data_IF_209680129375
#
_entry.id   IF_209680129375
#
_cell.length_a   1.000
_cell.length_b   1.000
_cell.length_c   1.000
_cell.angle_alpha   90.00
_cell.angle_beta   90.00
_cell.angle_gamma   90.00
#
_symmetry.space_group_name_H-M   'P 1'
#
loop_
_entity.id
_entity.type
_entity.pdbx_description
1 polymer ?
#
# COMPACT_ATOMS: atom_id res chain seq x y z
N UNK A 1 -21.22 -7.70 18.94
CA UNK A 1 -20.08 -8.63 19.11
C UNK A 1 -18.34 -8.41 18.38
N UNK A 2 -17.54 -8.22 18.67
CA UNK A 2 -16.28 -7.70 17.86
C UNK A 2 -16.11 -9.08 17.09
N UNK A 3 -15.90 -8.77 15.52
CA UNK A 3 -15.64 -9.49 14.68
C UNK A 3 -13.96 -9.89 14.87
N UNK A 4 -13.55 -11.02 15.32
CA UNK A 4 -12.11 -11.50 15.46
C UNK A 4 -10.99 -11.34 13.54
N UNK A 5 -10.16 -11.13 13.22
CA UNK A 5 -9.66 -11.19 12.21
C UNK A 5 -10.13 -12.02 11.41
N UNK A 6 -10.07 -11.81 10.00
CA UNK A 6 -10.67 -12.72 9.49
C UNK A 6 -9.49 -14.24 9.06
N UNK A 7 -9.78 -15.21 8.49
CA UNK A 7 -8.71 -16.23 8.48
C UNK A 7 -8.35 -16.38 7.66
N UNK A 8 -8.14 -15.37 6.15
CA UNK A 8 -7.67 -15.05 5.00
C UNK A 8 -6.41 -14.04 6.00
N UNK A 9 -6.44 -13.32 6.60
CA UNK A 9 -5.10 -12.87 7.10
C UNK A 9 -4.13 -13.29 7.89
N UNK A 10 -4.92 -14.34 8.75
CA UNK A 10 -4.49 -15.40 9.60
C UNK A 10 -4.03 -16.24 8.77
N UNK A 11 -4.26 -16.52 7.64
CA UNK A 11 -3.44 -17.40 6.68
C UNK A 11 -2.35 -16.60 6.17
N UNK A 12 -2.24 -15.47 5.53
CA UNK A 12 -1.27 -14.36 5.27
C UNK A 12 -0.10 -14.17 6.10
N UNK A 13 -0.42 -14.09 7.15
CA UNK A 13 0.58 -13.77 8.34
C UNK A 13 1.19 -15.02 8.80
N UNK A 14 0.47 -16.38 8.36
CA UNK A 14 1.27 -17.84 9.14
C UNK A 14 1.91 -17.66 8.20
N UNK A 15 1.32 -17.73 6.48
CA UNK A 15 2.73 -18.11 5.49
C UNK A 15 3.52 -17.13 5.85
N UNK A 16 3.37 -16.15 5.92
CA UNK A 16 4.92 -14.98 5.99
C UNK A 16 5.56 -14.90 7.34
N UNK A 17 5.28 -15.52 8.58
CA UNK A 17 6.11 -16.28 9.68
C UNK A 17 7.43 -17.00 8.88
N UNK A 18 6.83 -17.94 7.69
CA UNK A 18 7.25 -19.00 7.47
C UNK A 18 8.01 -18.50 6.59
N UNK A 19 7.94 -17.39 6.02
CA UNK A 19 8.66 -17.39 4.50
C UNK A 19 8.60 -15.28 4.24
N UNK A 20 9.28 -14.93 5.40
CA UNK A 20 9.18 -13.41 5.64
C UNK A 20 9.84 -12.72 4.42
N UNK A 21 10.06 -13.12 3.21
CA UNK A 21 10.76 -12.32 1.98
C UNK A 21 9.82 -12.48 1.27
N UNK A 22 8.79 -13.39 1.18
CA UNK A 22 7.74 -13.12 0.32
C UNK A 22 6.62 -12.12 0.43
N UNK A 23 7.01 -11.07 0.27
CA UNK A 23 6.44 -9.67 0.38
C UNK A 23 5.76 -9.08 -0.78
N UNK A 24 6.59 -9.76 -1.73
CA UNK A 24 6.18 -9.27 -3.47
C UNK A 24 4.64 -9.59 -3.50
N UNK A 25 3.97 -8.48 -3.88
CA UNK A 25 2.43 -8.83 -4.68
C UNK A 25 2.58 -8.21 -5.92
N UNK A 26 1.91 -8.84 -7.03
CA UNK A 26 1.07 -8.26 -8.26
C UNK A 26 -0.19 -7.62 -7.95
N UNK A 27 -0.07 -6.07 -7.97
CA UNK A 27 -1.06 -5.08 -8.07
C UNK A 27 -1.58 -4.88 -9.68
N UNK A 28 -2.61 -5.37 -9.86
CA UNK A 28 -3.68 -4.51 -11.23
C UNK A 28 -4.32 -3.63 -10.67
N UNK A 29 -4.29 -2.48 -11.21
CA UNK A 29 -4.72 -1.25 -12.08
C UNK A 29 -5.50 -1.19 -13.24
N UNK A 30 -6.49 0.08 -13.55
CA UNK A 30 -7.13 0.09 -15.06
C UNK A 30 -6.99 1.22 -14.75
N UNK A 31 -6.79 2.18 -15.93
CA UNK A 31 -7.12 3.55 -16.59
C UNK A 31 -8.52 3.72 -16.69
N UNK A 32 -9.27 4.64 -16.23
CA UNK A 32 -10.05 4.91 -16.96
C UNK A 32 -10.66 5.00 -18.12
N UNK A 33 -9.19 5.52 -19.00
CA UNK A 33 -9.57 5.55 -20.33
C UNK A 33 -9.44 4.51 -21.08
N UNK A 34 -9.11 3.58 -20.72
CA UNK A 34 -8.38 2.53 -21.34
C UNK A 34 -8.98 0.87 -20.70
N UNK A 35 -9.81 0.06 -21.15
CA UNK A 35 -9.65 -1.25 -20.99
C UNK A 35 -8.84 -2.40 -20.91
N UNK A 36 -7.72 -1.89 -21.03
CA UNK A 36 -6.44 -2.44 -20.94
C UNK A 36 -5.68 -2.32 -19.21
N UNK A 37 -5.83 -3.61 -18.64
CA UNK A 37 -5.12 -3.61 -17.29
C UNK A 37 -3.55 -3.39 -17.26
N UNK A 38 -3.10 -2.44 -16.29
CA UNK A 38 -1.94 -2.03 -16.18
C UNK A 38 -1.52 -2.80 -14.56
N UNK A 39 -0.59 -3.59 -14.57
CA UNK A 39 0.23 -4.99 -13.39
C UNK A 39 1.62 -4.44 -13.31
N UNK A 40 1.95 -4.40 -11.71
CA UNK A 40 3.53 -4.45 -11.36
C UNK A 40 3.68 -4.75 -9.86
N UNK A 41 4.46 -5.21 -9.70
CA UNK A 41 4.90 -5.91 -8.48
C UNK A 41 5.09 -4.62 -7.39
N UNK A 42 4.61 -4.83 -6.04
CA UNK A 42 4.67 -3.99 -4.97
C UNK A 42 4.85 -4.80 -3.36
N UNK A 43 5.63 -4.13 -2.30
CA UNK A 43 6.29 -4.69 -2.06
C UNK A 43 4.74 -4.63 -0.69
N UNK A 44 4.06 -5.65 -0.08
CA UNK A 44 3.60 -5.81 1.25
C UNK A 44 3.93 -5.19 2.48
N UNK A 45 3.43 -3.89 3.38
CA UNK A 45 4.23 -3.78 4.12
C UNK A 45 3.55 -4.31 5.68
N UNK A 46 2.63 -3.98 5.90
CA UNK A 46 1.89 -4.53 6.90
C UNK A 46 0.10 -4.45 6.72
N UNK A 47 -0.50 -4.92 7.75
CA UNK A 47 -1.95 -4.98 7.85
C UNK A 47 -2.28 -3.45 8.70
N UNK A 48 -3.23 -2.77 8.44
CA UNK A 48 -3.57 -2.10 9.10
C UNK A 48 -5.02 -2.43 9.29
N UNK A 49 -5.03 -2.53 11.17
CA UNK A 49 -6.21 -3.25 11.52
C UNK A 49 -7.13 -1.76 12.05
N UNK A 50 -8.52 -1.46 12.00
CA UNK A 50 -9.30 -1.02 12.89
C UNK A 50 -9.73 -1.37 14.52
N UNK A 51 -9.58 -0.75 15.32
CA UNK A 51 -9.68 -1.00 16.70
C UNK A 51 -11.09 -1.64 17.03
N UNK A 52 -12.09 -0.77 16.34
CA UNK A 52 -12.95 -0.77 16.81
C UNK A 52 -13.73 -2.06 15.62
N UNK A 53 -13.00 -2.57 14.80
CA UNK A 53 -13.11 -3.51 13.97
C UNK A 53 -12.34 -4.42 13.12
N UNK A 54 -11.84 -5.43 14.14
CA UNK A 54 -10.65 -5.78 13.78
C UNK A 54 -10.87 -7.03 12.44
N UNK A 55 -11.97 -7.44 12.54
CA UNK A 55 -12.57 -7.99 11.10
C UNK A 55 -12.63 -7.30 9.83
N UNK A 56 -11.78 -6.29 9.19
CA UNK A 56 -12.12 -5.08 8.57
C UNK A 56 -10.55 -5.01 8.49
N UNK A 57 -9.74 -5.53 8.31
CA UNK A 57 -8.53 -5.02 7.68
C UNK A 57 -7.72 -4.37 6.46
N UNK A 58 -7.05 -4.08 6.40
CA UNK A 58 -6.59 -2.84 4.99
C UNK A 58 -4.80 -3.67 4.70
N UNK A 59 -5.03 -4.09 3.94
CA UNK A 59 -2.96 -4.35 3.21
C UNK A 59 -2.79 -3.06 2.80
N UNK A 60 -1.55 -2.66 3.59
CA UNK A 60 -0.49 -1.11 3.42
C UNK A 60 0.33 -2.05 2.24
N UNK A 61 0.60 -0.94 1.13
CA UNK A 61 2.11 -0.78 0.59
C UNK A 61 2.02 0.26 0.30
N UNK A 62 3.35 0.97 -0.25
CA UNK A 62 3.98 2.61 -0.56
C UNK A 62 4.10 2.40 -2.18
N UNK A 63 4.17 4.09 -2.38
CA UNK A 63 4.17 3.93 -3.84
C UNK A 63 4.68 5.30 -3.78
N UNK A 64 5.78 6.60 -4.90
CA UNK A 64 5.72 7.69 -5.48
C UNK A 64 4.56 8.12 -5.53
N UNK A 65 3.92 9.36 -5.08
CA UNK A 65 2.65 9.81 -5.09
C UNK A 65 2.72 10.14 -6.81
N UNK A 66 3.81 10.55 -7.83
CA UNK A 66 3.67 11.06 -8.89
C UNK A 66 3.92 9.84 -10.13
N UNK A 67 3.62 8.35 -9.36
CA UNK A 67 3.67 7.44 -10.52
C UNK A 67 2.66 7.17 -11.07
N UNK A 68 2.28 6.62 -12.08
CA UNK A 68 0.94 6.60 -12.78
C UNK A 68 -0.47 5.58 -12.45
N UNK A 69 0.02 4.69 -11.29
CA UNK A 69 -0.19 4.22 -10.62
C UNK A 69 -1.29 4.96 -10.08
N UNK A 70 -1.40 6.26 -9.08
CA UNK A 70 -1.83 6.74 -8.31
C UNK A 70 -2.93 7.35 -9.27
N UNK A 71 -2.95 8.14 -10.08
CA UNK A 71 -3.53 8.50 -10.81
C UNK A 71 -4.98 7.46 -11.59
N UNK A 72 -4.55 6.39 -11.54
CA UNK A 72 -4.90 4.78 -12.48
C UNK A 72 -5.66 4.84 -11.20
N UNK A 73 -5.54 4.10 -9.77
CA UNK A 73 -6.49 4.24 -8.28
C UNK A 73 -7.23 5.51 -8.34
N UNK A 74 -6.51 6.74 -8.20
CA UNK A 74 -7.80 7.64 -7.95
C UNK A 74 -8.97 8.14 -8.73
N UNK A 75 -8.96 7.14 -10.25
CA UNK A 75 -9.95 7.68 -11.07
C UNK A 75 -10.85 6.29 -11.05
N UNK A 76 -10.13 5.09 -10.83
CA UNK A 76 -10.78 4.03 -10.62
C UNK A 76 -9.83 3.23 -9.29
N UNK A 77 -10.81 3.05 -8.26
CA UNK A 77 -10.32 2.34 -7.26
C UNK A 77 -10.27 1.05 -7.18
N UNK A 78 -10.96 0.45 -8.13
CA UNK A 78 -10.86 -1.13 -7.87
C UNK A 78 -9.57 -1.84 -8.29
N UNK A 79 -9.13 -2.24 -7.49
CA UNK A 79 -7.61 -3.43 -8.11
C UNK A 79 -7.74 -4.27 -7.20
N UNK A 80 -6.74 -5.46 -8.32
CA UNK A 80 -6.92 -6.86 -7.60
C UNK A 80 -5.36 -7.16 -7.35
N UNK A 81 -5.08 -7.96 -6.23
CA UNK A 81 -3.68 -8.40 -5.71
C UNK A 81 -3.52 -9.75 -6.56
N UNK A 82 -2.55 -9.92 -7.19
CA UNK A 82 -2.39 -11.68 -6.96
C UNK A 82 -0.79 -11.88 -6.25
N UNK A 83 -0.91 -12.82 -5.49
CA UNK A 83 0.24 -13.03 -4.55
C UNK A 83 0.51 -14.47 -3.99
N UNK A 84 1.31 -14.91 -4.61
CA UNK A 84 2.28 -16.60 -4.53
C UNK A 84 3.42 -16.37 -3.58
N UNK A 85 3.11 -17.48 -2.57
CA UNK A 85 4.04 -17.47 -1.36
C UNK A 85 4.57 -18.97 -1.74
N UNK A 86 5.80 -19.05 -2.29
CA UNK A 86 6.36 -20.28 -2.86
C UNK A 86 6.56 -20.71 -2.14
N UNK A 87 7.25 -21.01 -0.86
CA UNK A 87 7.52 -21.90 0.04
C UNK A 87 6.49 -22.43 0.72
N UNK A 88 5.13 -22.02 1.18
CA UNK A 88 3.78 -22.42 1.57
C UNK A 88 2.64 -23.38 -0.02
N UNK A 89 3.23 -23.16 -0.75
CA UNK A 89 2.66 -23.28 -2.22
C UNK A 89 1.08 -22.50 -1.97
N UNK A 90 1.03 -21.29 -1.57
CA UNK A 90 -0.25 -20.77 -1.33
C UNK A 90 -0.63 -19.61 -2.23
N UNK A 91 -1.64 -19.89 -2.59
CA UNK A 91 -1.69 -18.11 -3.74
C UNK A 91 -3.22 -17.54 -2.94
N UNK A 92 -3.01 -15.93 -3.00
CA UNK A 92 -3.96 -14.89 -2.07
C UNK A 92 -4.56 -14.35 -3.72
N UNK A 93 -5.52 -14.16 -3.86
CA UNK A 93 -5.90 -13.02 -5.04
C UNK A 93 -6.83 -12.69 -4.39
N UNK A 94 -6.70 -10.94 -4.18
CA UNK A 94 -7.59 -10.19 -3.35
C UNK A 94 -7.96 -8.85 -4.22
N UNK A 95 -9.17 -9.18 -4.45
CA UNK A 95 -9.92 -8.00 -5.03
C UNK A 95 -10.29 -7.01 -3.78
N UNK A 96 -10.49 -5.71 -4.35
CA UNK A 96 -10.80 -4.42 -2.84
C UNK A 96 -10.74 -3.15 -3.35
N UNK A 97 -10.80 -2.40 -2.69
CA UNK A 97 -10.98 -0.88 -3.52
C UNK A 97 -9.99 -0.01 -2.41
N UNK A 98 -8.80 0.29 -3.96
CA UNK A 98 -7.65 1.30 -3.07
C UNK A 98 -8.00 2.49 -2.88
N UNK A 99 -7.17 2.82 -1.55
CA UNK A 99 -7.12 4.65 -1.27
C UNK A 99 -5.55 4.91 -1.42
N UNK A 100 -4.95 5.95 -2.25
CA UNK A 100 -3.78 6.49 -1.62
C UNK A 100 -3.79 8.02 -0.78
N UNK A 101 -2.88 7.59 0.16
CA UNK A 101 -3.01 8.70 1.40
C UNK A 101 -1.11 9.49 1.14
N UNK A 102 -1.57 10.49 0.27
CA UNK A 102 -0.08 11.45 -0.02
C UNK A 102 0.13 12.66 1.44
N UNK A 103 1.08 13.03 1.40
CA UNK A 103 1.72 14.16 2.28
C UNK A 103 0.04 15.21 2.08
N UNK A 104 0.40 15.70 3.27
CA UNK A 104 -0.89 16.59 3.70
C UNK A 104 -0.39 18.18 2.90
N UNK A 105 0.87 18.09 2.25
CA UNK A 105 1.25 19.12 1.37
C UNK A 105 0.81 19.06 0.15
N UNK A 106 0.31 17.60 -0.18
CA UNK A 106 0.84 17.15 -1.48
C UNK A 106 -1.21 17.69 -2.26
N UNK A 107 -1.27 18.69 -3.59
CA UNK A 107 -2.46 18.89 -3.96
C UNK A 107 -3.51 17.71 -4.00
N UNK A 108 -2.98 15.99 -4.24
CA UNK A 108 -4.11 14.70 -4.12
C UNK A 108 -4.43 14.53 -2.41
N UNK A 109 -3.91 15.46 -1.62
CA UNK A 109 -4.66 15.13 -0.19
C UNK A 109 -5.93 15.70 -0.09
N UNK A 110 -6.43 16.67 -0.08
CA UNK A 110 -7.67 16.93 -0.28
C UNK A 110 -8.96 15.83 -1.43
N UNK A 111 -8.27 15.50 -1.85
CA UNK A 111 -9.14 14.48 -2.58
C UNK A 111 -9.09 13.36 -1.72
N UNK A 112 -7.99 12.95 -1.52
CA UNK A 112 -8.11 11.96 -0.16
C UNK A 112 -9.02 11.98 0.93
N UNK A 113 -8.74 13.31 1.62
CA UNK A 113 -9.78 13.44 2.47
C UNK A 113 -11.25 13.71 2.56
N UNK A 114 -11.76 13.79 1.24
CA UNK A 114 -12.97 14.05 0.71
C UNK A 114 -13.79 12.70 0.51
N UNK A 115 -12.96 12.04 -0.31
CA UNK A 115 -12.78 10.64 -0.88
C UNK A 115 -13.52 9.67 0.88
N UNK A 116 -12.32 9.78 1.35
CA UNK A 116 -12.53 8.91 2.76
C UNK A 116 -13.82 9.26 3.28
N UNK A 117 -13.91 10.28 3.76
CA UNK A 117 -15.39 11.25 4.13
C UNK A 117 -16.64 10.74 3.36
N UNK A 118 -16.47 10.75 2.22
CA UNK A 118 -17.79 10.20 1.84
C UNK A 118 -18.04 8.61 1.08
N UNK A 119 -16.96 7.69 1.48
CA UNK A 119 -16.63 6.71 0.90
C UNK A 119 -17.07 6.35 2.66
N UNK A 120 -16.80 6.97 3.46
CA UNK A 120 -17.72 6.20 4.93
C UNK A 120 -18.88 6.49 5.08
N UNK A 121 -19.22 7.93 4.39
CA UNK A 121 -20.85 7.94 4.69
C UNK A 121 -21.83 6.91 3.70
N UNK A 122 -21.29 7.22 2.21
CA UNK A 122 -21.84 5.84 1.46
C UNK A 122 -21.47 4.45 1.73
N UNK A 123 -20.32 4.12 2.65
CA UNK A 123 -20.24 2.36 2.88
C UNK A 123 -19.65 2.31 4.21
N UNK A 124 -20.64 2.78 5.00
CA UNK A 124 -20.20 2.42 6.43
C UNK A 124 -19.47 1.39 7.30
N UNK A 125 -19.44 0.48 6.65
CA UNK A 125 -18.89 -0.80 7.20
C UNK A 125 -17.67 -1.74 6.04
N UNK A 126 -16.79 -0.61 6.01
CA UNK A 126 -15.52 -0.54 5.38
C UNK A 126 -13.98 -0.38 6.40
N UNK A 127 -12.98 -1.05 6.20
CA UNK A 127 -12.34 -0.87 6.94
C UNK A 127 -11.90 0.48 7.04
N UNK A 128 -11.68 1.21 5.57
CA UNK A 128 -11.60 2.74 5.98
C UNK A 128 -12.27 3.62 6.25
N UNK A 129 -13.74 2.95 5.98
CA UNK A 129 -15.00 3.94 7.13
C UNK A 129 -14.84 3.83 8.85
N UNK A 130 -14.17 2.69 9.15
CA UNK A 130 -13.62 2.28 10.23
C UNK A 130 -12.19 3.17 10.97
N UNK A 131 -11.58 3.10 10.47
CA UNK A 131 -10.47 4.50 10.71
C UNK A 131 -10.65 5.74 10.49
N UNK A 132 -11.68 6.28 9.53
CA UNK A 132 -12.01 7.35 9.75
C UNK A 132 -12.74 7.73 10.97
N UNK A 133 -14.04 6.78 11.35
CA UNK A 133 -14.49 7.06 12.78
C UNK A 133 -13.44 6.88 13.58
N UNK A 134 -12.48 6.64 14.13
CA UNK A 134 -11.68 6.49 14.74
C UNK A 134 -10.35 7.72 14.63
N UNK A 135 -10.73 8.61 13.71
CA UNK A 135 -9.74 9.85 13.79
C UNK A 135 -8.34 8.76 13.61
N UNK A 136 -8.21 7.87 12.59
CA UNK A 136 -6.94 7.71 12.08
C UNK A 136 -5.37 8.54 11.71
N UNK A 137 -4.99 8.84 12.70
CA UNK A 137 -3.30 9.83 11.67
C UNK A 137 -2.80 9.14 10.50
N UNK A 138 -3.24 9.33 9.62
CA UNK A 138 -2.77 8.63 8.11
C UNK A 138 -1.35 9.42 8.34
N UNK A 139 -1.31 10.99 8.46
CA UNK A 139 0.18 11.60 8.80
C UNK A 139 1.13 10.62 9.23
N UNK A 140 1.35 10.41 10.58
CA UNK A 140 1.99 9.71 11.80
C UNK A 140 2.23 8.18 10.85
N UNK A 141 1.08 7.56 10.54
CA UNK A 141 1.73 6.26 9.43
C UNK A 141 2.18 6.09 8.43
N UNK A 142 1.69 7.40 8.05
CA UNK A 142 3.08 7.85 6.40
C UNK A 142 4.51 8.02 7.10
N UNK A 143 4.91 9.29 7.75
CA UNK A 143 6.04 9.30 8.77
C UNK A 143 6.58 8.05 8.94
N UNK A 144 6.21 7.34 10.17
CA UNK A 144 6.25 6.30 10.46
C UNK A 144 6.75 5.33 9.44
N UNK A 145 6.03 4.46 8.30
CA UNK A 145 6.50 3.94 7.58
C UNK A 145 7.83 4.19 6.24
N UNK A 146 7.50 5.43 6.31
CA UNK A 146 8.60 6.11 5.51
C UNK A 146 9.84 5.56 6.14
N UNK A 147 10.38 5.72 7.22
CA UNK A 147 11.41 5.78 8.26
C UNK A 147 12.06 4.43 8.19
N UNK A 148 11.00 3.43 8.02
CA UNK A 148 11.75 2.11 7.88
C UNK A 148 11.93 1.67 5.97
N UNK A 149 11.91 2.63 5.43
CA UNK A 149 12.48 2.62 4.42
C UNK A 149 14.38 2.55 4.50
N UNK A 150 15.11 1.95 3.45
CA UNK A 150 16.30 1.86 3.28
C UNK A 150 16.78 3.41 2.93
N UNK A 151 17.92 3.72 3.20
CA UNK A 151 18.11 5.49 2.53
C UNK A 151 18.77 5.16 1.43
N UNK A 152 18.86 4.30 0.17
CA UNK A 152 18.64 3.82 -0.97
C UNK A 152 17.36 4.10 -1.72
N UNK A 153 16.26 3.50 -0.57
CA UNK A 153 14.78 4.14 -1.24
C UNK A 153 14.05 4.99 -0.84
N UNK A 154 14.68 5.83 -0.08
CA UNK A 154 14.46 7.20 0.54
C UNK A 154 14.59 8.09 -0.74
N UNK A 155 15.83 7.54 -1.18
CA UNK A 155 16.99 8.29 -2.45
C UNK A 155 15.68 8.14 -3.43
N UNK A 156 14.96 7.18 -3.90
CA UNK A 156 14.10 6.81 -5.44
C UNK A 156 13.44 8.19 -5.60
N UNK A 157 12.64 8.59 -4.15
CA UNK A 157 11.41 9.68 -4.49
C UNK A 157 12.09 10.79 -4.74
N UNK A 158 13.49 11.46 -4.86
CA UNK A 158 13.73 12.30 -4.83
C UNK A 158 14.42 12.37 -6.60
N UNK A 159 14.75 11.47 -7.27
CA UNK A 159 14.26 11.07 -8.64
C UNK A 159 13.53 11.95 -9.75
N UNK A 160 13.87 12.28 -10.93
CA UNK A 160 12.61 12.16 -11.65
C UNK A 160 11.27 11.31 -11.64
N UNK A 161 10.28 11.99 -12.11
CA UNK A 161 9.00 11.18 -12.43
C UNK A 161 8.56 9.69 -12.68
N UNK A 162 8.52 9.07 -11.65
CA UNK A 162 8.69 7.45 -12.52
C UNK A 162 8.25 7.29 -13.90
N UNK A 163 8.65 6.41 -14.31
CA UNK A 163 7.62 6.93 -15.72
C UNK A 163 7.56 7.71 -16.89
N UNK A 164 8.48 8.97 -16.74
CA UNK A 164 9.35 9.59 -17.55
C UNK A 164 9.81 9.34 -17.93
N UNK A 165 10.68 10.05 -19.59
CA UNK A 165 11.88 9.57 -20.43
C UNK A 165 13.32 10.16 -19.14
N UNK A 166 13.89 9.61 -19.82
CA UNK A 166 15.56 9.59 -18.83
C UNK A 166 16.03 10.35 -20.15
N UNK A 167 15.97 11.42 -20.15
CA UNK A 167 16.51 12.89 -20.48
C UNK A 167 18.01 12.81 -19.87
N UNK A 168 18.52 13.07 -21.09
CA UNK A 168 20.39 13.29 -20.82
C UNK A 168 21.01 11.27 -20.52
N UNK A 169 20.43 10.37 -20.40
CA UNK A 169 20.88 8.76 -20.33
C UNK A 169 21.02 8.78 -18.65
N UNK A 170 22.35 7.41 -18.75
CA UNK A 170 22.80 7.04 -17.46
C UNK A 170 23.36 7.71 -16.74
N UNK A 171 24.62 8.60 -17.63
CA UNK A 171 25.52 9.71 -17.28
C UNK A 171 24.74 10.42 -16.44
N UNK A 172 23.67 10.96 -16.51
CA UNK A 172 22.92 12.27 -16.01
C UNK A 172 22.20 11.26 -14.48
N UNK A 173 21.88 10.17 -14.73
CA UNK A 173 21.05 9.55 -13.57
C UNK A 173 22.20 9.40 -12.46
N UNK A 174 23.57 9.07 -12.86
CA UNK A 174 24.76 8.96 -11.89
C UNK A 174 24.82 10.20 -11.11
N UNK A 175 24.48 11.09 -11.32
CA UNK A 175 24.07 12.87 -10.73
C UNK A 175 23.12 12.78 -9.07
N UNK A 176 21.86 11.80 -10.12
CA UNK A 176 21.09 11.61 -8.63
C UNK A 176 21.24 10.97 -6.98
N UNK A 177 20.78 11.66 -6.13
CA UNK A 177 20.59 11.06 -5.19
C UNK A 177 20.62 9.60 -5.13
N UNK A 178 21.71 8.94 -4.62
CA UNK A 178 21.80 7.72 -4.48
C UNK A 178 21.33 7.39 -2.44
N UNK A 179 21.48 7.94 -1.80
CA UNK A 179 21.20 8.13 -0.34
C UNK A 179 20.45 9.00 0.31
N UNK A 180 19.39 8.71 1.24
CA UNK A 180 19.14 9.91 1.57
C UNK A 180 18.76 9.21 3.54
N UNK A 181 19.08 9.97 4.02
CA UNK A 181 19.26 9.63 5.41
C UNK A 181 18.56 10.33 6.28
N UNK A 182 17.79 9.97 7.72
CA UNK A 182 17.30 10.58 8.64
C UNK A 182 18.34 12.01 9.33
N UNK A 183 17.79 12.88 9.10
CA UNK A 183 18.24 14.25 9.84
C UNK A 183 18.18 13.72 11.29
N UNK A 184 19.58 14.02 11.89
CA UNK A 184 19.70 13.82 13.22
C UNK A 184 19.21 15.06 14.03
N UNK A 185 19.34 15.86 14.12
CA UNK A 185 18.84 17.33 14.33
C UNK A 185 17.91 18.46 13.99
N UNK A 186 17.33 19.04 14.28
CA UNK A 186 16.64 20.04 13.87
C UNK A 186 17.61 21.33 13.37
N UNK A 187 16.91 22.06 12.09
CA UNK A 187 18.16 23.00 11.72
C UNK A 187 18.89 23.60 12.82
N UNK A 188 20.53 23.30 12.15
CA UNK A 188 21.29 24.06 13.32
C UNK A 188 22.33 25.11 12.32
N UNK A 189 22.92 26.37 12.98
CA UNK A 189 23.51 26.82 12.07
C UNK A 189 24.57 26.93 11.53
N UNK A 190 25.65 25.78 12.27
CA UNK A 190 27.05 24.81 12.14
C UNK A 190 26.28 24.03 10.80
N UNK A 191 25.36 23.79 10.99
CA UNK A 191 25.78 22.24 9.22
C UNK A 191 25.80 22.85 7.99
N UNK A 192 26.63 21.53 8.17
CA UNK A 192 27.47 21.42 6.66
C UNK A 192 26.79 21.22 5.17
N UNK A 193 27.14 21.98 4.26
CA UNK A 193 26.01 21.71 3.01
C UNK A 193 25.66 20.32 2.78
N UNK A 194 26.51 19.22 3.19
CA UNK A 194 26.17 17.69 2.36
C UNK A 194 24.69 17.68 3.43
N UNK A 195 24.95 17.77 4.73
CA UNK A 195 23.72 17.73 5.39
C UNK A 195 22.31 18.64 5.44
N UNK A 196 22.44 19.67 4.31
CA UNK A 196 21.64 21.12 4.41
C UNK A 196 20.73 19.99 3.39
N UNK A 197 21.56 19.50 2.26
CA UNK A 197 21.14 19.05 0.73
C UNK A 197 20.39 17.69 1.08
N UNK A 198 20.99 16.84 2.01
CA UNK A 198 20.66 15.50 2.70
C UNK A 198 19.43 15.94 3.47
N UNK A 199 19.01 17.07 4.08
CA UNK A 199 17.85 17.11 4.59
C UNK A 199 16.41 17.92 3.50
N UNK A 200 17.20 18.58 2.74
CA UNK A 200 16.27 19.12 1.27
C UNK A 200 15.98 17.70 0.84
N UNK A 201 16.03 16.65 0.62
CA UNK A 201 16.10 15.47 -0.06
C UNK A 201 15.31 14.07 0.50
N UNK A 202 15.76 14.72 1.90
CA UNK A 202 14.36 14.17 2.76
C UNK A 202 13.06 14.54 2.42
N UNK A 203 13.41 15.80 2.72
CA UNK A 203 11.42 16.46 2.52
C UNK A 203 11.16 15.97 1.51
N UNK A 204 12.19 16.13 0.56
CA UNK A 204 11.34 15.63 -0.93
C UNK A 204 10.82 14.61 -1.19
N UNK A 205 12.09 13.98 -0.10
CA UNK A 205 11.55 11.87 -0.99
C UNK A 205 10.29 11.94 0.28
N UNK A 206 9.96 12.22 1.59
CA UNK A 206 9.09 12.71 1.95
C UNK A 206 7.73 13.15 1.28
N UNK A 207 7.97 14.34 0.91
CA UNK A 207 6.83 14.67 -0.06
C UNK A 207 6.32 13.80 -0.75
N UNK A 208 6.68 13.49 -1.79
CA UNK A 208 6.75 12.10 -2.83
C UNK A 208 6.01 11.08 -2.59
N UNK A 209 6.43 10.08 -1.06
CA UNK A 209 6.20 9.01 -0.35
C UNK A 209 4.59 9.06 -0.26
N UNK A 210 3.92 8.09 -0.76
CA UNK A 210 2.42 7.83 -0.41
C UNK A 210 1.90 6.58 0.09
N UNK A 211 1.48 5.97 0.62
CA UNK A 211 0.48 4.77 1.31
C UNK A 211 -0.39 4.50 -0.17
N UNK A 212 -0.39 3.29 -0.61
CA UNK A 212 -1.65 2.68 -0.94
C UNK A 212 -2.33 2.15 0.12
N UNK A 213 -3.67 2.18 0.35
CA UNK A 213 -4.38 0.92 1.55
C UNK A 213 -5.24 0.46 0.49
N UNK A 214 -5.38 -0.89 0.92
CA UNK A 214 -6.12 -1.69 -0.78
C UNK A 214 -7.43 -2.48 0.83
N UNK A 215 -8.61 -1.98 0.76
CA UNK A 215 -9.56 -2.56 1.61
C UNK A 215 -10.19 -3.62 0.78
N UNK A 216 -10.06 -4.94 1.07
CA UNK A 216 -10.62 -6.23 0.52
C UNK A 216 -12.14 -6.15 0.84
N UNK A 217 -12.17 -7.03 -0.95
CA UNK A 217 -14.19 -7.38 -0.48
C UNK A 217 -13.90 -8.20 -1.34
N UNK A 218 -13.42 -9.35 -1.63
CA UNK A 218 -13.01 -10.45 -1.65
C UNK A 218 -11.63 -11.15 -1.76
N UNK A 219 -11.58 -12.35 -1.07
CA UNK A 219 -10.19 -13.10 -0.90
C UNK A 219 -10.61 -14.93 -1.42
N UNK A 220 -9.59 -14.81 -2.92
CA UNK A 220 -9.84 -16.44 -3.10
C UNK A 220 -8.29 -16.94 -2.50
N UNK A 221 -8.31 -17.85 -1.93
CA UNK A 221 -7.54 -18.34 -1.47
C UNK A 221 -6.99 -19.84 -1.50
N UNK A 222 -6.14 -20.51 -2.49
CA UNK A 222 -6.17 -21.20 -3.26
C UNK A 222 -3.98 -22.11 -2.20
N UNK A 223 -4.64 -23.11 -1.64
CA UNK A 223 -3.18 -24.23 -0.99
C UNK A 223 -3.54 -25.65 -2.01
N UNK A 224 -1.98 -25.45 -2.92
CA UNK A 224 -1.70 -26.23 -3.41
C UNK A 224 -0.65 -27.70 -2.69
N UNK A 225 0.59 -26.78 -1.22
CA UNK A 225 0.94 -27.70 -0.38
C UNK A 225 0.59 -28.97 0.02
N UNK A 226 -0.93 -29.52 -0.02
CA UNK A 226 -1.88 -30.56 0.54
C UNK A 226 -2.33 -31.03 -0.47
N UNK A 227 -3.13 -32.45 0.09
CA UNK A 227 -3.60 -33.61 -0.87
C UNK A 227 -4.91 -33.91 -0.33
N UNK A 228 -5.88 -33.40 -0.82
CA UNK A 228 -6.27 -32.95 -2.09
C UNK A 228 -6.09 -31.80 -1.70
N UNK A 229 -5.65 -30.60 -3.09
CA UNK A 229 -5.38 -29.44 -2.79
C UNK A 229 -6.81 -28.66 -2.28
N UNK A 230 -6.43 -27.61 -2.14
CA UNK A 230 -7.86 -26.69 -1.34
C UNK A 230 -7.98 -25.22 -2.04
N UNK A 231 -9.26 -24.91 -1.92
CA UNK A 231 -9.36 -23.11 -2.55
C UNK A 231 -10.71 -22.97 -1.22
N UNK A 232 -10.36 -22.13 -0.65
CA UNK A 232 -12.03 -21.33 -0.40
C UNK A 232 -11.49 -19.69 -0.88
N UNK A 233 -12.94 -19.33 -1.07
CA UNK A 233 -13.50 -17.89 -1.57
C UNK A 233 -14.34 -17.17 -0.12
N UNK A 234 -13.49 -16.30 -0.01
CA UNK A 234 -14.07 -15.15 1.35
C UNK A 234 -14.43 -14.24 0.89
N UNK A 235 -15.65 -13.91 0.47
CA UNK A 235 -16.58 -12.87 0.21
C UNK A 235 -17.11 -11.86 1.92
N UNK A 236 -17.11 -10.62 1.40
CA UNK A 236 -17.44 -9.32 2.50
C UNK A 236 -18.97 -8.81 2.19
N UNK A 237 -19.58 -9.19 2.90
CA UNK A 237 -21.00 -8.54 3.10
C UNK A 237 -21.00 -7.24 3.17
N UNK A 238 -22.06 -6.61 2.72
CA UNK A 238 -22.37 -5.03 2.71
C UNK A 238 -22.07 -4.61 4.44
N UNK A 239 -22.54 -5.48 5.07
CA UNK A 239 -22.41 -5.17 6.57
C UNK A 239 -21.70 -5.27 7.36
N UNK A 240 -20.21 -5.50 6.40
CA UNK A 240 -18.99 -6.41 6.87
C UNK A 240 -18.29 -7.19 7.64
N UNK A 241 -19.32 -8.15 7.21
CA UNK A 241 -18.74 -9.59 7.32
C UNK A 241 -18.52 -10.46 6.55
N UNK A 242 -17.44 -11.59 7.17
CA UNK A 242 -16.73 -12.31 6.08
C UNK A 242 -17.90 -13.59 5.99
N UNK A 243 -18.05 -14.04 4.97
CA UNK A 243 -18.53 -15.47 4.59
C UNK A 243 -17.76 -16.36 3.98
N UNK A 244 -17.02 -17.31 4.50
CA UNK A 244 -16.03 -18.27 3.60
C UNK A 244 -17.20 -19.28 3.07
N UNK A 245 -16.55 -20.07 1.99
CA UNK A 245 -16.84 -20.72 1.14
C UNK A 245 -15.79 -21.94 0.76
N UNK A 246 -15.79 -23.20 1.04
CA UNK A 246 -14.42 -23.96 0.34
C UNK A 246 -15.55 -24.04 -0.94
N UNK A 247 -14.40 -24.19 -2.35
CA UNK A 247 -14.93 -23.73 -3.64
C UNK A 247 -13.28 -25.23 -4.17
N UNK A 248 -13.98 -25.92 -5.21
CA UNK A 248 -13.22 -26.65 -6.21
C UNK A 248 -12.25 -26.46 -6.24
N UNK A 249 -10.75 -26.46 -6.12
CA UNK A 249 -9.68 -25.80 -6.30
C UNK A 249 -9.01 -25.37 -7.76
#
# INVERSE_FOLDING_TARGET
MAQNAPRWQSAINSALEKYEKSVVMQLASIDVTSPIPNVRSLIFRSFVNPISNPGLPLILTTTDVRSPKTAQIIANPHVHIAWWIEGTQEQFRVSGLASIIPSPQDPLHKHFLHSATSSAASSPNTGMAALNRENFDWEAKRKEVFKTMSAHMKASWCRPTPGSPLVGGEEEAKKWPERVDEPKDLERPDESEEDKENRKNWETALRNFALILVDPTEVDYVELGVLPNRRTQFTRSSQGTWKEQAIVP
#
